data_IF_943766836607
#
_entry.id   IF_943766836607
#
_cell.length_a   1.000
_cell.length_b   1.000
_cell.length_c   1.000
_cell.angle_alpha   90.00
_cell.angle_beta   90.00
_cell.angle_gamma   90.00
#
_symmetry.space_group_name_H-M   'P 1'
#
loop_
_entity.id
_entity.type
_entity.pdbx_description
1 polymer ?
#
# COMPACT_ATOMS: atom_id res chain seq x y z
N UNK A 1 35.54 12.07 27.32
CA UNK A 1 34.54 10.90 27.51
C UNK A 1 32.93 11.44 26.79
N UNK A 2 32.78 12.08 27.04
CA UNK A 2 31.45 12.05 26.35
C UNK A 2 31.63 12.11 24.62
N UNK A 3 32.53 12.91 24.28
CA UNK A 3 32.88 12.94 22.84
C UNK A 3 33.25 11.31 22.37
N UNK A 4 34.07 10.60 22.76
CA UNK A 4 34.19 9.24 23.42
C UNK A 4 33.43 8.05 22.53
N UNK A 5 31.81 8.46 23.81
CA UNK A 5 31.09 7.88 24.32
C UNK A 5 29.83 7.96 22.73
N UNK A 6 30.15 9.19 22.16
CA UNK A 6 28.93 9.05 21.12
C UNK A 6 29.90 9.33 19.89
N UNK A 7 31.33 8.98 19.24
CA UNK A 7 32.17 8.14 18.86
C UNK A 7 31.60 6.60 18.99
N UNK A 8 31.77 6.17 19.75
CA UNK A 8 31.24 4.83 20.17
C UNK A 8 29.91 4.43 19.56
N UNK A 9 28.93 4.92 20.52
CA UNK A 9 27.08 4.75 19.57
C UNK A 9 27.26 5.06 18.28
N UNK A 10 27.96 5.57 17.74
CA UNK A 10 27.64 5.78 16.10
C UNK A 10 28.56 4.56 15.86
N UNK A 11 29.52 4.42 16.06
CA UNK A 11 30.70 3.11 15.34
C UNK A 11 29.74 2.33 16.00
N UNK A 12 28.73 1.43 16.73
CA UNK A 12 28.19 0.25 16.98
C UNK A 12 26.92 0.21 16.08
N UNK A 13 26.05 1.56 15.46
CA UNK A 13 25.61 1.32 14.37
C UNK A 13 25.89 1.41 13.20
N UNK A 14 27.01 1.32 12.71
CA UNK A 14 27.51 1.50 11.10
C UNK A 14 28.69 0.23 11.06
N UNK A 15 28.79 0.39 12.32
CA UNK A 15 30.46 -1.20 12.22
C UNK A 15 29.95 -2.19 12.27
N UNK A 16 30.51 -3.57 11.27
CA UNK A 16 30.73 -4.93 11.71
C UNK A 16 31.18 -5.17 12.98
N UNK A 17 30.66 -6.48 13.62
CA UNK A 17 31.59 -6.76 15.35
C UNK A 17 32.95 -6.92 15.25
N UNK A 18 33.95 -7.44 13.88
CA UNK A 18 35.21 -7.41 13.90
C UNK A 18 35.81 -6.06 14.17
N UNK A 19 35.51 -5.20 13.28
CA UNK A 19 36.05 -3.82 12.90
C UNK A 19 35.26 -3.42 14.80
N UNK A 20 33.74 -3.34 14.75
CA UNK A 20 34.02 -2.76 16.29
C UNK A 20 35.14 -2.90 17.69
N UNK A 21 35.18 -4.49 17.58
CA UNK A 21 36.37 -4.63 18.56
C UNK A 21 37.77 -4.10 18.37
N UNK A 22 38.08 -3.86 16.90
CA UNK A 22 39.24 -3.11 16.88
C UNK A 22 39.50 -1.91 17.13
N UNK A 23 38.01 -1.01 16.69
CA UNK A 23 38.08 0.41 17.24
C UNK A 23 37.69 0.56 18.62
N UNK A 24 37.20 -0.50 19.70
CA UNK A 24 37.23 -0.49 21.05
C UNK A 24 38.49 -0.43 21.38
N UNK A 25 39.30 -1.08 21.11
CA UNK A 25 41.11 -1.39 21.67
C UNK A 25 41.84 0.26 21.41
N UNK A 26 40.96 0.28 19.94
CA UNK A 26 42.39 1.78 19.92
C UNK A 26 41.36 3.21 20.69
N UNK A 27 39.68 2.85 20.81
CA UNK A 27 39.68 4.38 21.55
C UNK A 27 39.98 4.31 22.74
N UNK A 28 40.08 2.61 23.46
CA UNK A 28 40.35 2.52 24.76
C UNK A 28 41.43 3.34 24.86
N UNK A 29 42.51 2.70 23.95
CA UNK A 29 44.01 3.28 24.10
C UNK A 29 44.32 4.87 24.02
N UNK A 30 43.24 5.44 23.50
CA UNK A 30 43.38 6.82 22.92
C UNK A 30 42.91 7.70 24.02
N UNK A 31 41.82 7.03 24.91
CA UNK A 31 41.25 7.40 26.10
C UNK A 31 42.36 7.67 27.29
N UNK A 32 43.27 6.51 27.46
CA UNK A 32 44.20 6.32 28.19
C UNK A 32 45.19 7.32 27.94
N UNK A 33 45.30 7.85 26.83
CA UNK A 33 46.79 8.98 26.23
C UNK A 33 46.07 10.04 26.68
N UNK A 34 44.49 10.68 26.26
CA UNK A 34 43.96 11.54 26.76
C UNK A 34 43.85 11.90 28.36
N UNK A 35 44.13 10.88 29.15
CA UNK A 35 43.53 10.93 30.52
C UNK A 35 45.68 11.38 30.65
N UNK A 36 46.00 10.44 30.82
CA UNK A 36 47.68 11.36 30.70
C UNK A 36 48.11 12.24 30.19
N UNK A 37 47.94 12.79 28.79
CA UNK A 37 47.67 14.30 28.88
C UNK A 37 47.09 15.23 29.46
N UNK A 38 45.36 14.80 29.43
CA UNK A 38 44.95 16.01 31.14
C UNK A 38 45.99 16.31 32.19
N UNK A 39 45.93 15.21 33.02
CA UNK A 39 47.08 14.94 33.87
C UNK A 39 48.33 15.60 33.36
N UNK A 40 49.13 15.73 32.56
CA UNK A 40 50.32 16.40 32.03
C UNK A 40 50.24 18.29 31.64
N UNK A 41 48.82 18.34 31.33
CA UNK A 41 48.27 20.07 31.22
C UNK A 41 47.61 20.88 32.35
N UNK A 42 47.65 19.80 33.22
CA UNK A 42 47.32 20.48 34.58
C UNK A 42 48.53 20.99 35.67
N UNK A 43 49.28 20.24 35.05
CA UNK A 43 50.89 20.65 34.97
C UNK A 43 51.91 21.42 34.73
N UNK A 44 51.09 22.09 33.32
CA UNK A 44 52.02 23.16 32.86
C UNK A 44 52.98 23.09 31.72
N UNK A 45 53.11 21.48 31.55
CA UNK A 45 53.91 21.02 30.53
C UNK A 45 53.87 20.90 29.29
N UNK A 46 52.98 21.61 28.62
CA UNK A 46 52.79 21.21 27.40
C UNK A 46 51.61 23.33 26.63
N UNK A 47 52.99 24.13 26.78
CA UNK A 47 52.62 25.23 26.85
C UNK A 47 52.27 25.48 25.11
N UNK A 48 52.82 24.88 24.10
CA UNK A 48 53.04 24.89 22.59
C UNK A 48 51.67 24.21 21.82
N UNK A 49 51.15 23.28 22.96
CA UNK A 49 49.39 22.64 22.30
C UNK A 49 50.24 21.47 21.29
N UNK A 50 51.28 21.15 21.46
CA UNK A 50 51.93 20.29 20.21
C UNK A 50 50.88 18.76 20.41
N UNK A 51 50.94 18.09 21.83
CA UNK A 51 51.10 16.93 22.33
C UNK A 51 49.47 16.88 22.13
N UNK A 52 48.64 18.12 22.22
CA UNK A 52 47.29 18.09 22.09
C UNK A 52 46.66 18.05 20.58
N UNK A 53 47.61 18.81 19.70
CA UNK A 53 47.31 18.48 18.19
C UNK A 53 47.46 16.96 17.46
N UNK A 54 48.66 16.33 18.49
CA UNK A 54 48.83 15.30 17.94
C UNK A 54 47.71 14.09 18.38
N UNK A 55 47.33 14.27 19.45
CA UNK A 55 46.35 13.60 19.79
C UNK A 55 45.05 13.60 19.35
N UNK A 56 44.30 15.16 18.66
CA UNK A 56 43.44 15.63 18.05
C UNK A 56 43.72 14.95 16.64
N UNK A 57 44.83 14.56 16.18
CA UNK A 57 45.46 13.95 14.77
C UNK A 57 45.25 12.64 15.16
N UNK A 58 45.69 11.88 15.77
CA UNK A 58 45.25 10.46 16.23
C UNK A 58 43.71 10.02 16.00
N UNK A 59 42.79 11.23 16.78
CA UNK A 59 41.69 10.73 17.10
C UNK A 59 41.00 10.96 15.34
N UNK A 60 41.34 11.84 14.65
CA UNK A 60 40.84 12.38 13.24
C UNK A 60 41.57 11.19 12.42
N UNK A 61 42.30 10.38 12.62
CA UNK A 61 42.93 9.45 12.00
C UNK A 61 42.08 8.02 12.61
N UNK A 62 41.74 7.67 13.70
CA UNK A 62 40.86 6.50 13.72
C UNK A 62 39.36 6.82 13.13
N UNK A 63 39.17 7.89 13.22
CA UNK A 63 37.94 8.38 12.79
C UNK A 63 37.88 7.92 11.05
N UNK A 64 39.02 8.76 10.39
CA UNK A 64 38.94 8.81 8.89
C UNK A 64 38.85 6.94 8.76
N UNK A 65 39.39 6.13 9.17
CA UNK A 65 40.22 4.22 9.01
C UNK A 65 38.51 3.65 8.88
N UNK A 66 37.82 4.48 10.15
CA UNK A 66 36.72 3.57 10.54
C UNK A 66 35.32 4.44 9.46
N UNK A 67 35.61 5.23 8.62
CA UNK A 67 34.76 6.51 8.02
C UNK A 67 33.68 7.09 8.81
N UNK A 68 33.71 7.13 9.79
CA UNK A 68 32.87 7.92 11.10
C UNK A 68 33.15 9.00 10.94
N UNK A 69 33.65 10.05 9.67
CA UNK A 69 34.32 10.94 9.95
C UNK A 69 32.75 11.88 8.85
N UNK A 70 32.32 11.64 8.46
CA UNK A 70 30.54 11.63 7.28
C UNK A 70 30.20 12.88 8.30
N UNK A 71 30.53 13.15 9.13
CA UNK A 71 29.44 14.63 10.06
C UNK A 71 30.51 15.64 10.23
N UNK A 72 31.51 15.83 10.25
CA UNK A 72 32.20 17.20 10.51
C UNK A 72 32.15 17.88 9.03
N UNK A 73 32.17 17.82 8.15
CA UNK A 73 31.88 18.49 6.96
C UNK A 73 30.49 18.82 6.66
N UNK A 74 29.43 18.31 7.15
CA UNK A 74 27.79 18.06 6.70
C UNK A 74 27.02 18.92 7.61
N UNK A 75 27.36 19.42 8.23
CA UNK A 75 26.51 20.80 9.62
C UNK A 75 25.45 21.66 9.07
N UNK A 76 25.66 21.78 7.68
CA UNK A 76 24.98 23.03 7.42
C UNK A 76 23.68 22.18 6.45
N UNK A 77 23.28 21.15 6.16
CA UNK A 77 22.28 20.26 4.73
C UNK A 77 21.62 19.24 5.56
N UNK A 78 20.58 19.84 5.71
CA UNK A 78 19.26 19.06 6.33
C UNK A 78 18.63 17.82 5.42
N UNK A 79 19.39 17.97 4.11
CA UNK A 79 18.53 17.35 3.31
C UNK A 79 19.67 15.95 3.14
N UNK A 80 20.78 15.64 4.00
CA UNK A 80 21.64 14.47 4.15
C UNK A 80 22.32 13.63 5.02
N UNK A 81 20.66 13.61 5.59
CA UNK A 81 20.45 13.22 6.54
C UNK A 81 19.94 11.31 6.05
N UNK A 82 20.32 10.71 6.11
CA UNK A 82 20.61 9.17 5.63
C UNK A 82 19.73 8.62 6.72
N UNK A 83 17.78 8.72 6.63
CA UNK A 83 17.27 7.98 7.66
C UNK A 83 17.67 6.36 7.60
N UNK A 84 17.61 5.89 8.58
CA UNK A 84 17.88 4.42 8.73
C UNK A 84 17.25 3.59 7.81
N UNK A 85 18.12 2.82 6.83
CA UNK A 85 17.59 1.54 5.77
C UNK A 85 17.42 0.61 7.40
N UNK A 86 16.26 0.56 7.45
CA UNK A 86 15.52 -1.16 7.96
C UNK A 86 15.84 -1.71 7.25
N UNK A 87 16.42 -3.17 8.39
CA UNK A 87 16.97 -4.57 8.16
C UNK A 87 16.06 -5.15 6.89
N UNK A 88 14.93 -4.94 6.68
CA UNK A 88 13.67 -5.17 5.97
C UNK A 88 13.39 -4.50 4.56
N UNK A 89 14.71 -4.25 3.99
CA UNK A 89 14.31 -3.24 2.52
C UNK A 89 15.30 -4.54 1.12
N UNK A 90 14.42 -5.10 0.97
CA UNK A 90 14.83 -5.86 -0.11
C UNK A 90 15.76 -5.45 -1.14
N UNK A 91 17.05 -6.20 -0.83
CA UNK A 91 18.18 -5.73 -1.85
C UNK A 91 17.66 -5.03 -3.11
N UNK A 92 18.15 -4.15 -3.21
CA UNK A 92 18.25 -3.46 -4.73
C UNK A 92 18.68 -4.16 -6.11
N UNK A 93 18.72 -5.61 -5.57
CA UNK A 93 18.81 -6.53 -6.76
C UNK A 93 17.92 -6.53 -7.10
N UNK A 94 16.03 -7.27 -6.89
CA UNK A 94 15.41 -7.03 -7.53
C UNK A 94 14.63 -5.80 -8.07
N UNK A 95 15.10 -4.77 -8.09
CA UNK A 95 14.14 -3.13 -8.81
C UNK A 95 14.83 -3.46 -10.35
N UNK A 96 15.74 -4.24 -10.78
CA UNK A 96 15.72 -4.31 -12.35
C UNK A 96 14.28 -5.27 -12.86
N UNK A 97 13.17 -5.72 -11.98
CA UNK A 97 12.24 -5.94 -12.38
C UNK A 97 10.88 -5.08 -11.94
N UNK A 98 10.92 -3.64 -11.37
CA UNK A 98 10.52 -2.94 -11.31
C UNK A 98 9.41 -2.51 -13.05
N UNK A 99 8.42 -3.42 -13.72
CA UNK A 99 8.04 -2.59 -15.09
C UNK A 99 7.12 -1.40 -14.52
N UNK A 100 6.43 -1.04 -13.47
CA UNK A 100 5.67 -0.01 -13.34
C UNK A 100 6.54 0.66 -12.71
N UNK A 101 6.07 2.33 -12.13
CA UNK A 101 6.54 3.32 -11.28
C UNK A 101 5.96 2.95 -9.80
N UNK A 102 4.47 2.52 -9.71
CA UNK A 102 3.72 2.08 -8.20
C UNK A 102 4.68 0.44 -7.98
N UNK A 103 4.72 0.41 -6.69
CA UNK A 103 4.68 -0.69 -6.09
C UNK A 103 3.90 -1.90 -5.91
N UNK A 104 2.73 -0.78 -5.73
CA UNK A 104 1.53 -2.16 -5.88
C UNK A 104 1.22 -2.56 -7.05
N UNK A 105 0.98 -2.03 -8.00
CA UNK A 105 1.55 -2.42 -9.49
C UNK A 105 2.18 -3.41 -9.52
N UNK A 106 3.52 -3.27 -9.48
CA UNK A 106 4.65 -4.07 -9.62
C UNK A 106 4.34 -5.66 -9.01
N UNK A 107 3.89 -5.31 -7.83
CA UNK A 107 3.22 -6.29 -6.68
C UNK A 107 2.41 -7.29 -7.40
N UNK A 108 0.97 -6.79 -8.59
CA UNK A 108 -0.08 -7.45 -8.45
C UNK A 108 0.75 -7.88 -10.24
N UNK A 109 1.47 -7.12 -10.70
CA UNK A 109 2.03 -8.21 -12.19
C UNK A 109 2.62 -9.28 -11.53
N UNK A 110 3.75 -9.03 -10.44
CA UNK A 110 4.07 -10.32 -10.16
C UNK A 110 3.52 -11.73 -9.79
N UNK A 111 2.06 -11.55 -9.22
CA UNK A 111 1.07 -12.17 -9.04
C UNK A 111 0.38 -13.09 -10.69
N UNK A 112 0.53 -11.93 -11.07
CA UNK A 112 -0.49 -12.12 -12.66
C UNK A 112 0.56 -13.10 -13.36
N UNK A 113 1.59 -12.62 -13.71
CA UNK A 113 2.41 -13.59 -14.25
C UNK A 113 2.89 -15.10 -13.97
N UNK A 114 2.58 -15.42 -12.29
CA UNK A 114 2.31 -16.77 -11.48
C UNK A 114 1.04 -17.13 -11.87
N UNK A 115 -0.35 -16.51 -12.22
CA UNK A 115 -1.28 -16.81 -12.46
C UNK A 115 -1.50 -17.46 -13.71
N UNK A 116 -0.41 -18.00 -14.48
CA UNK A 116 0.18 -18.86 -15.89
C UNK A 116 -0.99 -18.27 -16.59
N UNK A 117 -0.95 -16.97 -17.36
CA UNK A 117 -2.41 -16.25 -17.97
C UNK A 117 -1.41 -16.57 -19.70
N UNK A 118 -1.96 -16.91 -20.54
CA UNK A 118 -1.14 -17.02 -22.21
C UNK A 118 -0.49 -15.89 -22.29
N UNK A 119 0.07 -15.57 -23.33
CA UNK A 119 1.06 -14.85 -23.70
C UNK A 119 0.29 -13.67 -24.41
N UNK A 120 -0.51 -13.52 -24.73
CA UNK A 120 -1.60 -12.42 -25.58
C UNK A 120 -2.85 -12.23 -24.34
N UNK A 121 -2.91 -12.95 -23.29
CA UNK A 121 -3.60 -12.35 -22.07
C UNK A 121 -3.00 -11.36 -21.24
N UNK A 122 -1.91 -12.15 -21.05
CA UNK A 122 -0.44 -11.31 -20.25
C UNK A 122 0.02 -10.05 -20.98
N UNK A 123 -0.04 -9.92 -22.68
CA UNK A 123 0.23 -8.43 -22.88
C UNK A 123 -0.87 -7.53 -22.62
N UNK A 124 -1.87 -7.95 -23.14
CA UNK A 124 -3.17 -7.10 -22.78
C UNK A 124 -3.24 -6.62 -21.45
N UNK A 125 -3.52 -7.31 -20.19
CA UNK A 125 -3.14 -6.98 -18.81
C UNK A 125 -1.85 -5.59 -18.77
N UNK A 126 -0.95 -6.27 -19.46
CA UNK A 126 0.28 -5.04 -19.54
C UNK A 126 -0.44 -3.78 -19.92
N UNK A 127 -0.84 -3.85 -20.81
CA UNK A 127 -1.43 -2.45 -21.71
C UNK A 127 -2.44 -1.72 -20.64
N UNK A 128 -3.61 -2.73 -19.72
CA UNK A 128 -4.29 -2.43 -18.34
C UNK A 128 -3.86 -1.44 -17.36
N UNK A 129 -2.32 -2.30 -16.78
CA UNK A 129 -1.82 -1.55 -15.92
C UNK A 129 -1.06 -0.38 -16.27
N UNK A 130 -0.49 -0.39 -17.71
CA UNK A 130 0.31 0.85 -17.86
C UNK A 130 -1.00 1.77 -18.39
N UNK A 131 -1.82 2.16 -18.45
CA UNK A 131 -3.34 3.11 -18.80
C UNK A 131 -3.57 3.19 -17.11
N UNK A 132 -3.33 1.84 -16.19
CA UNK A 132 -3.62 2.06 -14.76
C UNK A 132 -2.46 3.09 -14.07
N UNK A 133 -1.19 2.61 -14.71
CA UNK A 133 0.01 3.83 -14.21
C UNK A 133 -0.27 5.42 -14.88
N UNK A 134 -0.54 5.38 -15.92
CA UNK A 134 -0.86 6.70 -16.68
C UNK A 134 -2.07 7.48 -15.77
N UNK A 135 -3.02 6.50 -15.80
CA UNK A 135 -4.09 7.80 -14.92
C UNK A 135 -3.90 8.25 -13.53
N UNK A 136 -2.76 7.13 -12.79
CA UNK A 136 -2.41 7.65 -11.23
C UNK A 136 -1.29 9.13 -11.82
N UNK A 137 -0.28 8.41 -12.77
CA UNK A 137 0.72 9.78 -13.01
C UNK A 137 -0.11 11.59 -13.21
N UNK A 138 -1.51 11.29 -14.22
CA UNK A 138 -2.32 12.81 -13.87
C UNK A 138 -2.65 12.90 -12.94
N UNK A 139 -3.78 11.98 -11.83
CA UNK A 139 -3.80 12.26 -10.77
C UNK A 139 -2.86 13.08 -9.94
N UNK A 140 -1.86 12.25 -9.83
CA UNK A 140 -0.62 13.47 -9.03
C UNK A 140 -0.33 15.01 -9.66
N UNK A 141 -0.29 15.00 -10.96
CA UNK A 141 -0.19 16.19 -12.24
C UNK A 141 -0.90 17.24 -11.31
N UNK A 142 -2.37 16.51 -11.89
CA UNK A 142 -3.40 17.78 -11.16
C UNK A 142 -3.52 17.79 -9.99
N UNK A 143 -3.02 17.13 -8.97
CA UNK A 143 -2.93 17.37 -7.32
C UNK A 143 -2.07 18.53 -7.19
N UNK A 144 -0.78 18.31 -7.86
CA UNK A 144 0.70 19.01 -8.00
C UNK A 144 -0.04 20.62 -8.82
N UNK A 145 -0.48 20.81 -9.47
CA UNK A 145 -1.51 22.04 -10.50
C UNK A 145 -2.64 22.63 -9.60
N UNK A 146 -3.41 21.57 -8.46
CA UNK A 146 -4.11 21.91 -7.83
C UNK A 146 -3.59 22.73 -6.27
N UNK A 147 -2.56 22.31 -5.92
CA UNK A 147 -1.42 22.70 -5.16
C UNK A 147 -1.03 23.70 -5.22
N UNK A 148 -0.16 24.07 -6.37
CA UNK A 148 0.63 25.30 -6.88
C UNK A 148 0.18 26.03 -7.96
N UNK A 149 -1.09 26.10 -8.67
CA UNK A 149 -1.31 26.80 -8.87
C UNK A 149 -2.04 28.40 -8.35
N UNK A 150 -2.37 29.38 -9.04
CA UNK A 150 -2.12 30.79 -8.86
C UNK A 150 -2.55 31.06 -7.56
N UNK A 151 -3.35 30.63 -7.16
CA UNK A 151 -3.93 30.82 -5.43
C UNK A 151 -2.58 30.48 -4.10
N UNK A 152 -1.36 30.64 -4.36
CA UNK A 152 -0.54 30.82 -3.39
C UNK A 152 -1.18 31.97 -2.35
N UNK A 153 -1.11 31.55 -1.13
CA UNK A 153 -1.17 32.50 0.11
C UNK A 153 -2.41 33.16 0.34
N UNK A 154 -3.79 32.81 0.21
CA UNK A 154 -4.54 33.84 0.58
C UNK A 154 -5.48 32.87 1.44
N UNK A 155 -5.98 31.71 1.83
CA UNK A 155 -7.22 31.12 2.06
C UNK A 155 -6.87 29.40 2.94
N UNK A 156 -5.81 28.99 2.58
CA UNK A 156 -5.74 27.86 3.47
C UNK A 156 -5.98 27.75 4.59
N UNK A 157 -6.96 27.68 5.53
CA UNK A 157 -7.71 27.91 7.07
C UNK A 157 -7.98 29.35 8.05
N UNK A 158 -8.02 30.31 6.78
CA UNK A 158 -9.07 31.34 7.42
C UNK A 158 -10.21 31.18 7.96
N UNK A 159 -10.53 31.17 9.45
CA UNK A 159 -12.32 31.38 9.40
C UNK A 159 -12.27 32.65 8.97
N UNK A 160 -12.62 32.91 7.78
CA UNK A 160 -13.19 34.92 7.47
C UNK A 160 -13.86 35.08 8.66
N UNK A 161 -13.56 35.85 10.14
CA UNK A 161 -14.38 36.48 10.40
C UNK A 161 -14.63 38.29 9.68
N UNK A 162 -14.64 38.65 8.54
CA UNK A 162 -15.11 39.91 8.23
C UNK A 162 -16.46 40.26 8.16
N UNK A 163 -16.98 40.88 9.45
CA UNK A 163 -18.09 41.20 9.09
C UNK A 163 -18.81 42.10 7.87
N UNK A 164 -17.32 42.94 7.25
CA UNK A 164 -17.72 43.72 6.29
C UNK A 164 -17.88 42.74 4.95
N UNK A 165 -17.77 41.92 4.72
CA UNK A 165 -18.75 40.87 3.73
C UNK A 165 -19.74 41.08 3.39
N UNK A 166 -20.82 41.22 3.96
CA UNK A 166 -22.17 41.74 4.44
C UNK A 166 -22.38 43.24 3.04
N UNK A 167 -21.62 43.82 3.43
CA UNK A 167 -22.46 45.22 2.73
C UNK A 167 -21.96 45.55 1.28
N UNK A 168 -20.75 44.63 0.48
CA UNK A 168 -20.09 45.09 -0.80
C UNK A 168 -20.86 44.05 -1.59
N UNK A 169 -21.77 44.55 -3.33
CA UNK A 169 -22.57 43.74 -3.99
C UNK A 169 -20.82 43.43 -4.82
N UNK A 170 -20.03 42.73 -4.69
CA UNK A 170 -18.99 42.51 -5.71
C UNK A 170 -18.71 40.91 -5.69
N UNK A 171 -19.93 40.35 -5.91
CA UNK A 171 -20.22 39.11 -5.93
C UNK A 171 -19.98 38.21 -7.54
N UNK A 172 -20.03 38.73 -8.43
CA UNK A 172 -19.92 37.87 -9.59
C UNK A 172 -17.90 37.68 -9.84
N UNK A 173 -17.27 37.79 -9.55
CA UNK A 173 -15.48 37.31 -9.76
C UNK A 173 -15.16 36.35 -8.74
N UNK A 174 -15.93 36.61 -7.49
CA UNK A 174 -15.63 35.50 -6.57
C UNK A 174 -15.81 34.46 -6.51
N UNK A 175 -17.43 34.58 -6.87
CA UNK A 175 -18.60 33.61 -7.29
C UNK A 175 -17.76 32.60 -8.16
N UNK A 176 -17.49 33.04 -9.16
CA UNK A 176 -16.57 32.12 -10.38
C UNK A 176 -15.24 31.26 -9.79
N UNK A 177 -14.70 32.22 -9.21
CA UNK A 177 -13.04 31.22 -8.58
C UNK A 177 -13.31 30.50 -7.65
N UNK A 178 -14.00 30.41 -6.98
CA UNK A 178 -15.06 29.80 -5.41
C UNK A 178 -15.24 27.95 -6.47
N UNK A 179 -16.28 28.58 -7.20
CA UNK A 179 -16.67 27.28 -8.19
C UNK A 179 -15.65 26.55 -9.17
N UNK A 180 -14.82 27.28 -9.84
CA UNK A 180 -13.86 26.70 -9.84
C UNK A 180 -12.89 25.56 -9.45
N UNK A 181 -12.92 26.13 -7.93
CA UNK A 181 -12.18 25.53 -6.73
C UNK A 181 -12.87 24.13 -6.74
N UNK A 182 -14.47 24.54 -6.49
CA UNK A 182 -15.07 22.96 -5.70
C UNK A 182 -14.98 22.44 -7.24
N UNK A 183 -15.04 22.46 -8.37
CA UNK A 183 -15.29 21.93 -9.53
C UNK A 183 -14.26 20.88 -9.86
N UNK A 184 -12.97 21.50 -9.51
CA UNK A 184 -11.51 21.01 -9.47
C UNK A 184 -11.38 20.09 -8.45
N UNK A 185 -11.63 20.33 -7.34
CA UNK A 185 -12.32 19.69 -5.95
C UNK A 185 -12.97 18.14 -6.29
N UNK A 186 -13.88 18.60 -6.97
CA UNK A 186 -14.36 17.32 -7.59
C UNK A 186 -14.03 16.24 -8.42
N UNK A 187 -13.33 16.89 -9.45
CA UNK A 187 -12.53 16.24 -10.33
C UNK A 187 -11.31 15.52 -9.49
N UNK A 188 -10.80 15.96 -8.99
CA UNK A 188 -9.84 15.56 -7.95
C UNK A 188 -10.01 14.15 -7.45
N UNK A 189 -11.70 14.41 -6.78
CA UNK A 189 -12.39 13.02 -6.10
C UNK A 189 -12.52 12.17 -7.24
N UNK A 190 -13.23 12.32 -8.31
CA UNK A 190 -13.75 11.63 -8.87
C UNK A 190 -12.58 10.66 -9.68
N UNK A 191 -11.36 11.68 -9.88
CA UNK A 191 -10.39 10.78 -10.35
C UNK A 191 -9.76 9.72 -9.18
N UNK A 192 -9.74 10.00 -8.05
CA UNK A 192 -9.05 9.37 -7.15
C UNK A 192 -10.23 7.90 -7.01
N UNK A 193 -11.88 8.18 -7.01
CA UNK A 193 -12.52 7.13 -7.07
C UNK A 193 -11.91 6.29 -8.41
N UNK A 194 -11.98 6.82 -9.21
CA UNK A 194 -11.86 6.38 -10.56
C UNK A 194 -10.58 5.35 -10.46
N UNK A 195 -9.59 5.91 -9.92
CA UNK A 195 -7.99 4.87 -9.76
C UNK A 195 -8.29 4.37 -8.84
N UNK A 196 -9.25 3.57 -7.89
CA UNK A 196 -9.41 3.24 -6.60
C UNK A 196 -10.31 1.93 -7.41
N UNK A 197 -11.14 1.94 -8.44
CA UNK A 197 -11.88 1.30 -8.96
C UNK A 197 -11.24 0.55 -9.93
N UNK A 198 -10.44 1.25 -10.83
CA UNK A 198 -9.90 0.97 -11.87
C UNK A 198 -8.21 0.12 -11.21
N UNK A 199 -8.06 -0.18 -10.14
CA UNK A 199 -6.96 -1.09 -9.33
C UNK A 199 -8.05 -1.97 -8.64
N UNK A 200 -9.01 -2.03 -8.01
CA UNK A 200 -10.08 -3.10 -7.65
C UNK A 200 -10.48 -4.15 -9.18
N UNK A 201 -10.44 -3.51 -9.78
CA UNK A 201 -10.79 -4.23 -10.95
C UNK A 201 -9.47 -5.18 -11.45
N UNK A 202 -8.37 -4.54 -11.78
CA UNK A 202 -6.94 -4.96 -11.58
C UNK A 202 -6.62 -6.14 -11.00
N UNK A 203 -6.67 -6.20 -9.85
CA UNK A 203 -6.86 -7.21 -8.92
C UNK A 203 -7.65 -8.34 -8.75
N UNK A 204 -8.94 -8.40 -9.36
CA UNK A 204 -10.08 -8.98 -9.41
C UNK A 204 -9.49 -10.11 -10.85
N UNK A 205 -9.08 -9.19 -11.56
CA UNK A 205 -8.72 -9.58 -12.88
C UNK A 205 -7.26 -10.79 -12.75
N UNK A 206 -6.08 -10.27 -12.21
CA UNK A 206 -5.15 -10.94 -11.86
C UNK A 206 -5.21 -12.05 -11.20
N UNK A 207 -6.30 -12.13 -10.22
CA UNK A 207 -6.62 -12.84 -9.38
C UNK A 207 -7.77 -14.23 -10.16
N UNK A 208 -8.09 -14.09 -11.31
CA UNK A 208 -8.72 -14.49 -12.02
C UNK A 208 -8.38 -15.38 -13.58
N UNK A 209 -6.77 -15.54 -13.12
CA UNK A 209 -6.09 -16.34 -13.87
C UNK A 209 -5.97 -17.41 -14.15
N UNK A 210 -5.84 -18.17 -15.18
CA UNK A 210 -5.79 -19.29 -15.81
C UNK A 210 -5.16 -20.51 -14.41
N UNK A 211 -4.81 -20.22 -13.60
CA UNK A 211 -3.91 -21.07 -12.41
C UNK A 211 -4.62 -20.33 -11.33
N UNK A 212 -5.43 -19.48 -11.46
CA UNK A 212 -6.83 -19.29 -9.87
C UNK A 212 -7.18 -20.30 -9.79
N UNK A 213 -7.24 -20.72 -8.36
CA UNK A 213 -8.22 -21.16 -7.77
C UNK A 213 -9.69 -21.74 -8.73
N UNK A 214 -10.11 -22.15 -9.60
CA UNK A 214 -10.80 -22.38 -10.24
C UNK A 214 -12.64 -21.61 -9.79
N UNK A 215 -12.65 -21.91 -8.48
CA UNK A 215 -13.90 -21.22 -7.64
C UNK A 215 -13.13 -20.46 -6.41
N UNK A 216 -13.89 -19.21 -6.58
CA UNK A 216 -13.51 -18.61 -4.77
C UNK A 216 -14.14 -19.10 -3.56
N UNK A 217 -15.69 -19.13 -3.82
CA UNK A 217 -16.32 -19.99 -2.56
C UNK A 217 -15.82 -21.25 -2.71
N UNK A 218 -15.35 -21.28 -1.20
CA UNK A 218 -14.95 -22.84 -0.58
C UNK A 218 -16.34 -23.64 -0.85
N UNK A 219 -17.28 -24.18 -0.79
CA UNK A 219 -18.17 -24.77 -1.01
C UNK A 219 -18.08 -25.41 -3.00
N UNK A 220 -18.02 -24.60 -3.97
CA UNK A 220 -18.02 -25.03 -4.91
C UNK A 220 -16.99 -25.49 -4.97
N UNK A 221 -15.60 -25.33 -4.55
CA UNK A 221 -13.74 -25.48 -4.84
C UNK A 221 -14.35 -27.17 -3.69
N UNK A 222 -15.36 -27.48 -3.12
CA UNK A 222 -14.97 -28.79 -2.23
C UNK A 222 -15.52 -29.74 -3.34
N UNK A 223 -16.95 -29.37 -3.61
CA UNK A 223 -18.00 -30.16 -4.52
C UNK A 223 -17.03 -30.42 -6.20
N UNK A 224 -16.06 -29.13 -6.85
CA UNK A 224 -15.31 -29.64 -7.36
C UNK A 224 -14.33 -30.66 -7.63
N UNK A 225 -13.15 -30.91 -5.93
CA UNK A 225 -12.77 -31.98 -5.68
C UNK A 225 -13.16 -32.84 -5.59
N UNK A 226 -14.40 -33.12 -5.28
CA UNK A 226 -14.97 -34.75 -5.16
C UNK A 226 -15.56 -35.05 -7.08
N UNK A 227 -16.08 -34.11 -7.33
CA UNK A 227 -16.17 -34.21 -8.59
C UNK A 227 -14.82 -34.75 -9.65
N UNK A 228 -13.55 -34.04 -9.15
CA UNK A 228 -12.27 -34.75 -9.69
C UNK A 228 -12.23 -36.32 -9.53
N UNK A 229 -12.41 -36.35 -7.91
CA UNK A 229 -12.06 -37.67 -7.09
C UNK A 229 -13.10 -38.70 -8.37
N UNK A 230 -14.17 -38.42 -8.27
CA UNK A 230 -15.46 -39.11 -9.22
C UNK A 230 -15.30 -39.81 -10.62
N UNK A 231 -15.39 -40.53 -11.12
CA UNK A 231 -15.39 -41.19 -12.47
C UNK A 231 -16.10 -40.32 -13.46
N UNK A 232 -15.88 -39.51 -14.10
CA UNK A 232 -16.69 -38.51 -14.77
C UNK A 232 -15.65 -38.50 -15.95
N UNK A 233 -16.23 -38.67 -17.52
CA UNK A 233 -15.86 -38.11 -18.48
C UNK A 233 -14.52 -37.04 -18.59
N UNK A 234 -14.18 -36.34 -19.89
CA UNK A 234 -13.35 -35.17 -19.72
C UNK A 234 -14.51 -34.43 -20.38
N UNK A 235 -15.17 -34.59 -21.03
CA UNK A 235 -16.71 -33.70 -21.92
C UNK A 235 -17.78 -33.82 -20.33
N UNK A 236 -18.03 -34.41 -19.89
CA UNK A 236 -19.01 -33.93 -18.72
C UNK A 236 -18.50 -33.46 -17.50
N UNK A 237 -17.16 -33.46 -17.13
CA UNK A 237 -16.24 -32.47 -16.58
C UNK A 237 -16.56 -31.02 -16.59
N UNK A 238 -16.28 -30.93 -18.29
CA UNK A 238 -16.12 -29.52 -18.32
C UNK A 238 -17.58 -28.95 -18.55
N UNK A 239 -18.87 -29.76 -18.65
CA UNK A 239 -19.79 -29.27 -18.57
C UNK A 239 -20.50 -29.04 -16.94
N UNK A 240 -19.39 -29.86 -15.86
CA UNK A 240 -19.60 -30.02 -14.81
C UNK A 240 -19.21 -28.38 -14.18
N UNK A 241 -17.66 -28.67 -14.78
CA UNK A 241 -17.35 -26.89 -14.53
C UNK A 241 -18.14 -25.88 -15.23
N UNK A 242 -18.56 -25.71 -16.35
CA UNK A 242 -19.25 -24.41 -16.97
C UNK A 242 -20.34 -24.34 -15.69
N UNK A 243 -21.47 -25.39 -15.22
CA UNK A 243 -22.68 -25.45 -14.49
C UNK A 243 -22.01 -24.81 -12.94
N UNK A 244 -21.08 -25.01 -12.58
CA UNK A 244 -20.58 -24.96 -11.36
C UNK A 244 -19.80 -23.33 -11.49
N UNK A 245 -19.19 -22.73 -12.52
CA UNK A 245 -19.33 -21.29 -12.44
C UNK A 245 -20.40 -20.86 -12.35
N UNK A 246 -21.79 -20.98 -12.95
CA UNK A 246 -22.87 -20.51 -13.27
C UNK A 246 -23.54 -20.43 -11.93
N UNK A 247 -23.25 -21.73 -11.11
CA UNK A 247 -23.62 -21.71 -9.41
C UNK A 247 -23.06 -21.04 -8.65
N UNK A 248 -21.79 -20.71 -8.82
CA UNK A 248 -20.97 -19.77 -8.34
C UNK A 248 -21.47 -18.32 -8.40
N UNK A 249 -21.52 -17.55 -9.78
CA UNK A 249 -22.23 -16.33 -10.38
C UNK A 249 -23.43 -16.01 -9.32
N UNK A 250 -24.41 -17.79 -9.29
CA UNK A 250 -25.28 -16.87 -8.68
C UNK A 250 -25.35 -16.63 -7.50
N UNK A 251 -24.52 -17.46 -6.82
CA UNK A 251 -24.02 -17.68 -5.44
C UNK A 251 -23.48 -16.04 -4.94
N UNK A 252 -22.49 -15.86 -6.04
CA UNK A 252 -22.17 -14.49 -5.73
C UNK A 252 -22.71 -12.97 -5.79
N UNK A 253 -23.75 -13.20 -6.57
CA UNK A 253 -25.09 -11.97 -6.91
C UNK A 253 -26.29 -12.65 -5.72
N UNK A 254 -26.11 -13.33 -5.37
CA UNK A 254 -27.02 -13.64 -3.91
C UNK A 254 -26.52 -12.89 -2.60
N UNK A 255 -25.29 -13.13 -2.12
CA UNK A 255 -24.28 -12.67 -1.29
C UNK A 255 -24.58 -10.91 -1.83
N UNK A 256 -23.86 -10.56 -2.98
CA UNK A 256 -23.70 -9.10 -3.37
C UNK A 256 -25.85 -8.31 -2.82
N UNK A 257 -26.47 -9.10 -2.94
CA UNK A 257 -28.00 -8.63 -2.97
C UNK A 257 -28.04 -8.60 -1.49
N UNK A 258 -27.65 -8.86 -0.55
CA UNK A 258 -27.48 -9.70 0.82
C UNK A 258 -26.98 -8.56 1.16
N UNK A 259 -25.67 -8.02 0.47
CA UNK A 259 -24.72 -7.25 1.50
C UNK A 259 -25.54 -5.68 0.89
N UNK A 260 -25.78 -5.50 -0.34
CA UNK A 260 -26.72 -4.00 -0.68
C UNK A 260 -28.05 -3.44 0.21
N UNK A 261 -28.81 -5.01 0.71
CA UNK A 261 -29.44 -4.84 1.54
C UNK A 261 -29.07 -4.42 3.03
N UNK A 262 -28.07 -5.29 3.76
CA UNK A 262 -27.55 -4.57 4.71
C UNK A 262 -27.09 -3.41 5.19
N UNK A 263 -26.37 -2.91 3.82
CA UNK A 263 -25.89 -1.32 3.77
C UNK A 263 -26.94 -0.58 4.02
N UNK A 264 -27.60 -0.84 2.91
CA UNK A 264 -29.36 0.16 2.59
C UNK A 264 -30.08 -0.06 3.76
N UNK A 265 -30.24 -1.14 4.46
CA UNK A 265 -30.89 -0.75 5.72
C UNK A 265 -30.30 -0.15 6.68
N UNK A 266 -29.35 0.14 6.97
CA UNK A 266 -28.55 0.70 7.89
C UNK A 266 -28.78 2.04 7.62
N UNK A 267 -28.99 2.95 6.26
CA UNK A 267 -29.17 4.17 5.98
C UNK A 267 -30.28 4.26 5.62
N UNK A 268 -31.26 3.03 5.77
CA UNK A 268 -32.87 3.37 5.50
C UNK A 268 -33.38 3.85 7.09
N UNK A 269 -32.58 2.82 8.85
CA UNK A 269 -32.76 3.14 9.87
C UNK A 269 -32.44 4.63 9.85
N UNK A 270 -31.17 5.24 9.49
CA UNK A 270 -30.51 6.33 9.68
C UNK A 270 -32.27 7.21 9.46
N UNK A 271 -32.61 7.20 7.69
CA UNK A 271 -33.57 7.61 7.44
C UNK A 271 -34.95 7.82 7.71
N UNK A 272 -35.16 6.48 8.23
CA UNK A 272 -36.84 6.09 8.64
C UNK A 272 -37.03 7.12 9.97
N UNK A 273 -35.79 7.37 10.93
CA UNK A 273 -35.49 7.99 12.48
C UNK A 273 -36.15 9.68 11.57
N UNK A 274 -35.45 9.95 10.23
CA UNK A 274 -35.32 11.21 9.93
C UNK A 274 -36.97 11.64 9.59
N UNK A 275 -37.62 10.68 8.40
CA UNK A 275 -38.64 11.27 7.43
C UNK A 275 -39.71 9.97 7.72
N UNK A 276 -40.05 8.88 8.17
CA UNK A 276 -41.11 8.71 8.61
C UNK A 276 -42.05 7.73 7.42
N UNK A 277 -41.06 7.31 6.71
CA UNK A 277 -41.62 6.55 5.28
C UNK A 277 -40.61 5.83 4.73
N UNK A 278 -40.23 4.22 4.32
CA UNK A 278 -41.49 3.60 3.66
C UNK A 278 -41.05 2.15 4.01
N UNK A 279 -42.22 1.49 4.37
CA UNK A 279 -41.98 -0.51 4.80
C UNK A 279 -41.92 -1.30 3.23
N UNK A 280 -42.37 -0.54 2.23
CA UNK A 280 -42.79 -1.21 1.04
C UNK A 280 -41.73 -2.04 -0.02
N UNK A 281 -40.43 -0.91 -0.07
CA UNK A 281 -39.40 -1.19 -0.96
C UNK A 281 -38.56 -2.43 0.02
N UNK A 282 -38.44 -2.05 0.96
CA UNK A 282 -38.07 -3.47 1.62
C UNK A 282 -38.32 -4.73 1.85
N UNK A 283 -39.43 -5.24 2.28
CA UNK A 283 -40.46 -6.13 1.73
C UNK A 283 -40.46 -6.99 0.22
N UNK A 284 -40.27 -5.82 -0.68
CA UNK A 284 -39.84 -6.58 -2.08
C UNK A 284 -38.55 -6.91 -2.23
N UNK A 285 -37.41 -6.43 -2.12
CA UNK A 285 -36.37 -7.22 -1.85
C UNK A 285 -35.92 -8.06 -1.21
N UNK A 286 -36.27 -8.06 0.27
CA UNK A 286 -36.47 -9.23 0.98
C UNK A 286 -37.05 -10.39 0.21
N UNK A 287 -38.22 -10.56 -0.31
CA UNK A 287 -38.97 -11.64 -1.32
C UNK A 287 -38.03 -11.93 -2.28
N UNK A 288 -37.58 -10.84 -2.91
CA UNK A 288 -36.27 -11.24 -4.13
C UNK A 288 -35.41 -11.98 -3.75
N UNK A 289 -34.72 -11.59 -2.22
CA UNK A 289 -33.48 -12.61 -1.80
C UNK A 289 -34.02 -13.94 -1.47
N UNK A 290 -35.45 -14.29 -0.68
CA UNK A 290 -35.68 -15.48 -0.50
C UNK A 290 -35.55 -16.22 -1.54
N UNK A 291 -36.43 -15.75 -3.04
CA UNK A 291 -36.20 -16.16 -4.45
C UNK A 291 -35.10 -16.91 -5.06
N UNK A 292 -34.12 -16.03 -4.98
CA UNK A 292 -32.37 -16.15 -5.56
C UNK A 292 -31.87 -17.37 -4.21
N UNK A 293 -32.29 -17.33 -2.78
CA UNK A 293 -31.82 -18.18 -1.99
C UNK A 293 -32.31 -19.63 -2.22
N UNK A 294 -33.59 -20.00 -2.69
CA UNK A 294 -34.09 -21.01 -3.08
C UNK A 294 -33.90 -21.10 -4.28
N UNK A 295 -33.88 -20.56 -5.24
CA UNK A 295 -32.84 -21.33 -6.68
C UNK A 295 -31.78 -21.84 -6.58
N UNK A 296 -30.61 -20.92 -5.86
CA UNK A 296 -29.44 -20.97 -5.71
C UNK A 296 -29.25 -22.78 -4.68
N UNK A 297 -30.24 -23.08 -4.07
CA UNK A 297 -30.13 -24.21 -2.55
C UNK A 297 -30.74 -25.21 -3.68
N UNK A 298 -31.42 -24.72 -4.87
CA UNK A 298 -32.04 -25.79 -5.72
C UNK A 298 -30.94 -26.34 -6.87
N UNK A 299 -30.24 -25.38 -7.09
CA UNK A 299 -29.15 -25.95 -8.02
C UNK A 299 -27.85 -26.77 -7.55
N UNK A 300 -27.80 -26.31 -5.88
CA UNK A 300 -26.74 -26.48 -5.05
C UNK A 300 -27.16 -28.53 -5.39
N UNK A 301 -28.22 -28.73 -4.81
CA UNK A 301 -28.95 -29.67 -4.06
C UNK A 301 -28.56 -30.75 -5.43
N UNK A 302 -29.15 -30.32 -6.17
CA UNK A 302 -28.95 -30.73 -8.20
C UNK A 302 -27.53 -31.03 -8.51
N UNK A 303 -26.58 -30.10 -8.03
CA UNK A 303 -24.84 -30.80 -8.50
C UNK A 303 -24.53 -31.89 -7.73
N UNK A 304 -24.97 -31.06 -6.15
CA UNK A 304 -24.39 -32.13 -4.88
C UNK A 304 -24.66 -33.76 -5.10
N UNK A 305 -26.38 -33.71 -5.36
CA UNK A 305 -26.84 -35.00 -5.89
C UNK A 305 -25.82 -35.65 -7.03
N UNK A 306 -26.01 -35.11 -8.31
CA UNK A 306 -25.47 -35.29 -9.66
C UNK A 306 -23.94 -36.06 -9.57
N UNK A 307 -23.14 -35.33 -8.36
CA UNK A 307 -21.69 -35.44 -8.05
C UNK A 307 -21.76 -37.03 -6.68
N UNK A 308 -22.50 -37.07 -6.17
CA UNK A 308 -22.78 -37.86 -4.94
C UNK A 308 -23.09 -39.24 -5.65
N UNK A 309 -23.96 -39.16 -6.38
CA UNK A 309 -24.48 -40.37 -7.44
C UNK A 309 -23.51 -40.88 -8.20
N UNK A 310 -22.52 -39.96 -9.07
CA UNK A 310 -21.18 -40.97 -9.22
C UNK A 310 -19.91 -41.31 -8.54
N UNK A 311 -20.01 -40.89 -7.18
CA UNK A 311 -18.79 -41.01 -6.67
C UNK A 311 -19.18 -42.35 -5.68
N UNK A 312 -20.48 -42.18 -5.38
CA UNK A 312 -20.87 -43.52 -4.29
C UNK A 312 -21.49 -44.52 -4.80
N UNK A 313 -21.30 -44.39 -6.68
CA UNK A 313 -21.38 -45.98 -7.33
C UNK A 313 -20.33 -46.66 -7.24
N UNK A 314 -19.06 -46.23 -6.46
CA UNK A 314 -18.52 -47.36 -6.02
C UNK A 314 -18.36 -47.75 -4.50
N UNK A 315 -19.57 -48.86 -3.97
CA UNK A 315 -19.49 -49.93 -3.06
C UNK A 315 -19.97 -51.06 -3.42
#
# INVERSE_FOLDING_TARGET
MAKLNLLWSKAVVRLSEPKLKSLFSELKLHDKLEITYKHEKVGGKDKDGLKEAELRNKLTQIMKNYNLLDQADAVDDPSKYQAHKAMNVASDKYINKSIFRDKKLNKLWEKAEHAGFTAEELDTLKEEFLHHQNKIDQYYSLLHDVKNGPNEDAHENSIDENLDRFNEIDRAEESSKTKDYIDKANLIRDQSKDIKEGFDKLVVLTAKGPSSKDFVEPKVQGLWRIALDSNFTADELESLKVELIHYENRLLKLRHLQADTALNEEKYRIHKKAVGSKPVEESFIKDQIKKHTRKVEKIHLDIESRILERHGGEL
#
